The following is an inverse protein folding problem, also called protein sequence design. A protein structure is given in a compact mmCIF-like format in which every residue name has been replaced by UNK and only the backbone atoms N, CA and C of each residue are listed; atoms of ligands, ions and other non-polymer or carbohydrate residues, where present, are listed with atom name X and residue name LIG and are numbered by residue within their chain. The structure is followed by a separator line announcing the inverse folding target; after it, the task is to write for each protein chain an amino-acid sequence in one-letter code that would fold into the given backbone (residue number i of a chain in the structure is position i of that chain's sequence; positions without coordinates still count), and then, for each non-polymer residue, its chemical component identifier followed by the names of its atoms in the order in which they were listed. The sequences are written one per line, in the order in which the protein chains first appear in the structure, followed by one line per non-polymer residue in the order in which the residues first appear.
data_IF_206185294752
#
_entry.id   IF_206185294752
#
_cell.length_a   1.000
_cell.length_b   1.000
_cell.length_c   1.000
_cell.angle_alpha   90.00
_cell.angle_beta   90.00
_cell.angle_gamma   90.00
#
_symmetry.space_group_name_H-M   'P 1'
#
loop_
_entity.id
_entity.type
_entity.pdbx_description
1 polymer ?
#
# COMPACT_ATOMS: atom_id res chain seq x y z
N UNK A 1 -24.85 21.50 7.02
CA UNK A 1 -23.39 21.71 6.40
C UNK A 1 -22.39 20.87 7.32
N UNK A 2 -21.79 20.05 6.83
CA UNK A 2 -21.01 18.22 7.28
C UNK A 2 -19.60 19.32 7.72
N UNK A 3 -19.09 19.14 9.28
CA UNK A 3 -18.25 19.77 9.76
C UNK A 3 -17.25 18.45 10.04
N UNK A 4 -15.89 18.60 9.55
CA UNK A 4 -14.68 17.30 9.93
C UNK A 4 -13.96 17.96 11.10
N UNK A 5 -13.70 17.20 11.68
CA UNK A 5 -12.75 17.55 12.75
C UNK A 5 -12.33 16.42 13.57
N UNK A 6 -11.36 16.24 14.27
CA UNK A 6 -10.41 15.24 15.36
C UNK A 6 -11.90 14.87 16.38
N UNK A 7 -11.99 13.50 16.27
CA UNK A 7 -12.75 13.17 17.78
C UNK A 7 -11.70 13.45 19.09
N UNK A 8 -13.15 13.73 19.71
CA UNK A 8 -13.07 13.36 21.31
C UNK A 8 -12.60 12.60 21.69
N UNK A 9 -12.15 12.07 23.10
CA UNK A 9 -12.20 10.72 23.70
C UNK A 9 -13.47 9.65 23.78
N UNK A 10 -14.19 10.75 24.26
CA UNK A 10 -16.04 10.41 23.97
C UNK A 10 -16.35 10.20 23.00
N UNK A 11 -16.03 10.69 22.11
CA UNK A 11 -16.44 10.57 20.30
C UNK A 11 -16.25 9.01 19.80
N UNK A 12 -14.91 8.17 19.94
CA UNK A 12 -14.77 7.07 19.70
C UNK A 12 -15.61 6.13 20.10
N UNK A 13 -16.14 5.64 20.98
CA UNK A 13 -17.83 4.62 20.87
C UNK A 13 -18.74 4.81 20.33
N UNK A 14 -18.98 6.01 19.52
CA UNK A 14 -20.13 6.21 19.05
C UNK A 14 -19.45 6.13 17.74
N UNK A 15 -18.35 6.28 17.24
CA UNK A 15 -17.50 6.19 15.80
C UNK A 15 -17.31 4.68 15.83
N UNK A 16 -16.71 3.76 17.15
CA UNK A 16 -16.45 2.46 16.73
C UNK A 16 -17.69 1.31 16.56
N UNK A 17 -19.60 2.44 16.70
CA UNK A 17 -20.20 1.58 16.12
C UNK A 17 -20.70 1.89 14.75
N UNK A 18 -20.43 3.07 14.48
CA UNK A 18 -20.47 3.20 13.00
C UNK A 18 -19.44 2.98 12.13
N UNK A 19 -18.61 2.47 12.49
CA UNK A 19 -17.16 1.72 11.90
C UNK A 19 -17.94 -0.03 11.71
N UNK A 20 -18.11 -0.21 13.10
CA UNK A 20 -19.04 -1.88 12.59
C UNK A 20 -19.86 -1.86 11.70
N UNK A 21 -21.17 -1.58 12.24
CA UNK A 21 -21.95 -0.87 10.53
C UNK A 21 -21.76 -0.84 9.49
N UNK A 22 -20.93 0.03 9.13
CA UNK A 22 -20.00 0.09 8.12
C UNK A 22 -19.51 -1.02 7.04
N UNK A 23 -18.34 -1.53 8.32
CA UNK A 23 -17.84 -2.69 7.82
C UNK A 23 -18.30 -4.46 8.39
N UNK A 24 -19.35 -5.10 8.25
CA UNK A 24 -19.83 -6.02 8.65
C UNK A 24 -19.11 -7.59 8.81
N UNK A 25 -18.11 -7.28 7.79
CA UNK A 25 -16.63 -8.42 7.74
C UNK A 25 -16.21 -8.45 9.13
N UNK A 26 -15.97 -7.78 9.96
CA UNK A 26 -15.42 -7.24 11.22
C UNK A 26 -16.19 -8.08 11.99
N UNK A 27 -17.29 -8.44 11.99
CA UNK A 27 -18.13 -9.54 12.67
C UNK A 27 -18.49 -8.76 14.25
N UNK A 28 -17.81 -7.45 14.61
CA UNK A 28 -18.59 -7.01 15.59
C UNK A 28 -19.96 -6.69 16.37
N UNK A 29 -20.07 -8.07 17.28
CA UNK A 29 -21.52 -8.55 17.16
C UNK A 29 -22.14 -8.25 18.40
N UNK A 30 -21.30 -8.18 19.31
CA UNK A 30 -21.41 -8.18 20.84
C UNK A 30 -20.85 -7.12 21.32
N UNK A 31 -21.54 -6.26 22.40
CA UNK A 31 -20.91 -5.38 23.17
C UNK A 31 -19.64 -5.19 23.33
N UNK A 32 -19.42 -6.37 23.72
CA UNK A 32 -17.75 -6.71 23.95
C UNK A 32 -17.09 -6.86 23.10
N UNK A 33 -17.45 -7.42 21.88
CA UNK A 33 -16.69 -6.91 20.76
C UNK A 33 -16.27 -5.35 20.28
N UNK A 34 -17.32 -4.57 20.57
CA UNK A 34 -17.36 -3.13 20.13
C UNK A 34 -16.67 -2.58 21.35
N UNK A 35 -16.70 -2.93 22.54
CA UNK A 35 -15.58 -2.49 23.85
C UNK A 35 -14.32 -2.46 23.25
N UNK A 36 -13.82 -3.99 22.71
CA UNK A 36 -12.37 -4.45 22.56
C UNK A 36 -12.09 -3.78 21.41
N UNK A 37 -13.10 -3.55 20.00
CA UNK A 37 -12.70 -2.55 19.11
C UNK A 37 -12.50 -1.32 19.69
N UNK A 38 -13.14 -0.78 20.38
CA UNK A 38 -12.93 0.39 20.89
C UNK A 38 -11.17 0.95 21.77
N UNK A 39 -11.36 0.09 22.12
CA UNK A 39 -9.95 -0.07 23.05
C UNK A 39 -8.94 -0.01 22.13
N UNK A 40 -8.80 -0.99 21.30
CA UNK A 40 -8.04 -1.42 20.02
C UNK A 40 -7.78 0.37 19.56
N UNK A 41 -9.37 0.90 19.03
CA UNK A 41 -8.92 2.55 18.46
C UNK A 41 -8.41 3.35 18.89
N UNK A 42 -8.25 3.39 20.53
CA UNK A 42 -8.07 4.11 21.60
C UNK A 42 -6.32 3.91 21.86
N UNK A 43 -6.33 2.49 21.74
CA UNK A 43 -4.64 1.99 21.84
C UNK A 43 -3.93 3.04 20.91
N UNK A 44 -4.17 2.55 19.26
CA UNK A 44 -4.01 2.93 17.87
C UNK A 44 -3.80 4.75 18.05
N UNK A 45 -4.48 5.22 18.66
CA UNK A 45 -4.35 6.69 18.56
C UNK A 45 -2.49 7.15 18.84
N UNK A 46 -1.90 7.96 18.37
CA UNK A 46 -0.97 8.29 18.51
C UNK A 46 -0.69 9.59 17.72
N UNK A 47 -1.65 10.98 17.93
CA UNK A 47 -1.43 11.95 17.37
C UNK A 47 -0.18 13.04 17.88
N UNK A 48 -0.15 13.53 16.63
CA UNK A 48 -0.79 13.94 15.65
C UNK A 48 -0.64 12.75 14.00
N UNK A 49 -0.02 11.76 14.68
CA UNK A 49 1.01 10.69 13.54
C UNK A 49 -0.49 9.53 13.14
N UNK A 50 -1.32 9.77 14.23
CA UNK A 50 -2.10 8.49 14.25
C UNK A 50 -3.51 8.93 15.05
N UNK A 51 -4.48 9.72 14.06
CA UNK A 51 -5.93 10.17 14.62
C UNK A 51 -7.18 9.64 13.42
N UNK A 52 -8.17 9.81 15.04
CA UNK A 52 -9.43 9.36 14.11
C UNK A 52 -10.12 10.77 14.44
N UNK A 53 -10.70 11.08 12.70
CA UNK A 53 -11.96 12.40 12.29
C UNK A 53 -12.93 11.67 12.28
N UNK A 54 -14.11 12.52 13.11
CA UNK A 54 -15.48 12.33 12.76
C UNK A 54 -15.75 13.66 11.68
N UNK A 55 -16.98 13.19 11.22
CA UNK A 55 -17.96 14.44 10.16
C UNK A 55 -18.99 14.41 10.88
N UNK A 56 -19.56 15.94 10.98
CA UNK A 56 -20.76 15.88 12.08
C UNK A 56 -21.68 16.51 11.44
N UNK A 57 -23.12 16.60 11.64
CA UNK A 57 -24.20 17.17 11.15
C UNK A 57 -25.04 17.30 12.54
N UNK A 58 -25.42 18.65 11.96
CA UNK A 58 -26.61 19.31 13.42
C UNK A 58 -25.98 18.79 14.76
N UNK A 59 -24.80 18.56 15.05
CA UNK A 59 -24.02 18.25 16.44
C UNK A 59 -23.81 16.67 16.45
N UNK A 60 -24.53 15.96 15.46
CA UNK A 60 -24.52 14.70 15.67
C UNK A 60 -23.37 13.78 14.55
N UNK A 61 -22.87 12.84 14.98
CA UNK A 61 -21.78 11.78 14.51
C UNK A 61 -22.17 11.35 13.57
N UNK A 62 -21.65 11.57 12.55
CA UNK A 62 -22.65 10.92 11.47
C UNK A 62 -21.52 10.22 9.93
N UNK A 63 -20.16 10.11 10.20
CA UNK A 63 -19.38 9.20 9.61
C UNK A 63 -17.52 9.50 10.41
N UNK A 64 -16.88 8.76 9.93
CA UNK A 64 -15.43 9.54 10.36
C UNK A 64 -14.27 8.37 9.51
N UNK A 65 -12.73 8.97 9.56
CA UNK A 65 -12.08 7.88 9.13
C UNK A 65 -10.89 8.05 10.18
N UNK A 66 -9.76 7.53 9.51
CA UNK A 66 -8.30 7.09 10.22
C UNK A 66 -7.68 8.08 9.70
N UNK A 67 -7.01 8.90 10.07
CA UNK A 67 -5.69 9.15 9.25
C UNK A 67 -4.44 9.16 9.74
N UNK A 68 -3.60 9.01 9.06
CA UNK A 68 -2.70 8.51 9.49
C UNK A 68 -1.13 9.33 8.41
N UNK A 69 -0.14 9.68 9.45
CA UNK A 69 1.63 10.51 8.84
C UNK A 69 2.34 9.39 8.84
N UNK A 70 2.32 8.66 7.60
CA UNK A 70 3.53 8.10 6.76
C UNK A 70 4.54 8.96 6.09
N UNK A 71 5.54 8.18 6.13
CA UNK A 71 6.83 8.46 5.06
C UNK A 71 7.12 7.35 4.36
N UNK A 72 6.91 7.60 2.81
CA UNK A 72 6.76 6.08 1.81
C UNK A 72 8.45 6.69 1.30
N UNK A 73 8.73 5.64 0.76
CA UNK A 73 9.80 5.56 -0.58
C UNK A 73 9.20 5.74 -1.79
N UNK A 74 9.78 6.88 -2.36
CA UNK A 74 8.93 7.11 -3.57
C UNK A 74 10.04 7.37 -4.71
N UNK A 75 10.39 6.48 -5.63
CA UNK A 75 11.78 6.43 -6.53
C UNK A 75 12.77 6.70 -5.53
N UNK A 76 13.06 6.09 -4.15
CA UNK A 76 14.72 6.03 -3.98
C UNK A 76 14.36 7.61 -2.66
N UNK A 77 13.33 8.56 -2.77
CA UNK A 77 13.39 9.24 -1.82
C UNK A 77 12.53 8.95 -0.40
N UNK A 78 12.42 9.38 0.75
CA UNK A 78 11.34 8.92 1.64
C UNK A 78 10.84 10.28 1.86
N UNK A 79 9.21 10.18 1.30
CA UNK A 79 8.65 11.26 0.93
C UNK A 79 7.26 11.46 2.50
N UNK A 80 6.71 12.23 2.94
CA UNK A 80 5.39 12.87 3.97
C UNK A 80 4.11 12.23 2.80
N UNK A 81 3.37 11.18 3.03
CA UNK A 81 2.75 10.33 2.61
C UNK A 81 1.32 10.42 3.62
N UNK A 82 0.32 11.21 3.40
CA UNK A 82 -1.12 10.59 3.73
C UNK A 82 -1.66 9.36 3.60
N UNK A 83 -1.98 8.82 4.73
CA UNK A 83 -2.53 7.58 4.63
C UNK A 83 -4.10 7.65 5.20
N UNK A 84 -4.92 7.45 4.62
CA UNK A 84 -6.21 7.20 5.45
C UNK A 84 -6.81 5.96 5.33
N UNK A 85 -7.59 5.32 6.19
CA UNK A 85 -8.23 3.73 6.71
C UNK A 85 -9.60 4.25 7.64
N UNK A 86 -10.33 3.08 7.25
CA UNK A 86 -11.24 3.02 8.16
C UNK A 86 -12.67 4.42 7.63
N UNK A 87 -12.85 4.54 6.52
CA UNK A 87 -13.79 5.70 6.19
C UNK A 87 -15.03 4.96 5.82
N UNK A 88 -15.59 5.18 7.33
CA UNK A 88 -17.00 4.85 7.77
C UNK A 88 -18.11 6.19 7.66
N UNK A 89 -19.12 6.04 7.33
CA UNK A 89 -20.68 6.29 7.09
C UNK A 89 -21.77 5.79 7.67
N UNK A 90 -22.48 6.57 8.45
CA UNK A 90 -23.67 5.86 9.07
C UNK A 90 -24.22 5.53 8.43
N UNK A 91 -25.03 4.30 8.85
CA UNK A 91 -26.14 3.93 7.35
C UNK A 91 -27.07 4.53 6.90
N UNK A 92 -27.84 5.33 8.03
CA UNK A 92 -28.78 6.55 7.48
C UNK A 92 -28.27 7.43 6.91
N UNK A 93 -27.40 8.14 6.78
CA UNK A 93 -26.26 9.28 5.98
C UNK A 93 -26.29 8.71 4.89
N UNK A 94 -26.04 7.43 4.05
CA UNK A 94 -25.60 7.12 2.98
C UNK A 94 -25.89 7.73 1.96
N UNK A 95 -25.18 8.12 1.07
CA UNK A 95 -25.82 8.93 -0.15
C UNK A 95 -25.23 10.21 -0.19
N UNK A 96 -25.32 10.80 1.13
CA UNK A 96 -25.02 12.11 1.43
C UNK A 96 -23.74 12.66 1.31
N UNK A 97 -23.11 12.59 0.59
CA UNK A 97 -21.97 12.90 0.21
C UNK A 97 -20.33 12.64 1.87
N UNK A 98 -21.03 12.74 2.58
CA UNK A 98 -20.15 12.66 3.81
C UNK A 98 -18.59 12.12 3.98
N UNK A 99 -18.81 10.88 3.00
CA UNK A 99 -17.46 10.14 2.83
C UNK A 99 -16.75 11.22 1.52
N UNK A 100 -17.21 12.01 0.89
CA UNK A 100 -16.66 12.83 -0.11
C UNK A 100 -15.97 14.30 0.86
N UNK A 101 -16.86 14.26 1.77
CA UNK A 101 -16.55 16.10 2.84
C UNK A 101 -15.14 14.97 3.27
N UNK A 102 -14.93 13.77 4.19
CA UNK A 102 -14.00 13.26 4.59
C UNK A 102 -12.58 13.11 3.77
N UNK A 103 -13.01 12.96 2.58
CA UNK A 103 -11.93 12.77 2.04
C UNK A 103 -11.49 13.70 1.54
N UNK A 104 -11.87 15.68 1.28
CA UNK A 104 -11.68 16.49 0.89
C UNK A 104 -10.60 16.83 2.08
N UNK A 105 -11.30 16.29 3.55
CA UNK A 105 -10.55 17.20 5.08
C UNK A 105 -9.42 16.43 4.83
N UNK A 106 -9.54 15.19 3.97
CA UNK A 106 -8.09 14.80 4.07
C UNK A 106 -6.82 15.10 3.36
N UNK A 107 -7.51 15.02 1.96
CA UNK A 107 -6.22 15.87 1.29
C UNK A 107 -6.08 17.16 1.87
N UNK A 108 -6.74 17.88 2.50
CA UNK A 108 -6.07 19.53 3.14
C UNK A 108 -5.66 19.14 4.16
N UNK A 109 -5.29 17.96 4.79
CA UNK A 109 -4.89 17.77 6.33
C UNK A 109 -2.87 17.10 5.70
N UNK A 110 -3.35 16.52 4.37
CA UNK A 110 -1.73 16.11 3.63
C UNK A 110 -1.07 17.79 2.94
N UNK A 111 -1.63 18.41 2.87
CA UNK A 111 -1.36 19.79 2.39
C UNK A 111 -0.65 20.49 3.42
N UNK A 112 -1.81 20.67 4.71
CA UNK A 112 -1.48 21.10 5.88
C UNK A 112 0.11 20.68 6.46
N UNK A 113 0.23 19.01 5.70
CA UNK A 113 1.65 18.23 6.45
C UNK A 113 2.66 18.32 5.04
N UNK A 114 2.44 19.19 4.13
CA UNK A 114 3.19 19.30 3.22
C UNK A 114 3.70 17.57 2.63
N UNK A 115 2.52 16.63 2.54
CA UNK A 115 2.58 15.69 1.97
C UNK A 115 2.01 15.79 0.39
N UNK A 116 3.20 15.46 -0.66
CA UNK A 116 2.67 15.73 -1.49
C UNK A 116 1.77 14.50 -2.43
N UNK A 117 1.98 12.95 -1.68
CA UNK A 117 1.06 12.19 -1.79
C UNK A 117 -0.09 11.57 -0.74
N UNK A 118 -0.96 10.85 -1.24
CA UNK A 118 -1.56 10.33 -0.46
C UNK A 118 -2.15 8.87 -0.54
N UNK A 119 -2.55 8.06 0.02
CA UNK A 119 -2.62 6.48 -0.19
C UNK A 119 -3.64 5.88 0.31
N UNK A 120 -4.33 4.81 -0.22
CA UNK A 120 -5.62 4.42 0.67
C UNK A 120 -5.52 2.76 -0.03
N UNK A 121 -6.29 1.97 1.30
CA UNK A 121 -6.93 0.74 0.68
C UNK A 121 -8.04 0.77 0.63
N UNK A 122 -8.71 0.59 -1.03
CA UNK A 122 -10.36 0.60 -1.69
C UNK A 122 -11.35 -0.20 -1.01
N UNK A 123 -12.30 -0.13 -0.18
CA UNK A 123 -13.25 -0.95 -0.21
C UNK A 123 -14.12 -0.96 -1.70
N UNK A 124 -14.11 0.26 -2.50
CA UNK A 124 -14.76 0.36 -3.78
C UNK A 124 -13.71 1.59 -4.39
N UNK A 125 -13.02 0.20 -5.49
CA UNK A 125 -12.30 0.98 -5.88
C UNK A 125 -12.65 2.35 -7.56
N UNK A 126 -13.87 2.11 -7.87
CA UNK A 126 -14.69 3.31 -8.66
C UNK A 126 -14.68 4.73 -7.85
N UNK A 127 -15.48 4.21 -6.62
CA UNK A 127 -15.31 5.59 -5.46
C UNK A 127 -14.63 6.65 -5.44
N UNK A 128 -13.18 5.69 -5.19
CA UNK A 128 -11.88 6.74 -4.91
C UNK A 128 -10.98 6.95 -6.28
N UNK A 129 -11.41 6.38 -7.16
CA UNK A 129 -10.80 6.70 -8.67
C UNK A 129 -11.41 8.58 -9.03
N UNK A 130 -12.61 7.91 -8.52
CA UNK A 130 -13.39 9.76 -9.26
C UNK A 130 -13.12 10.63 -8.39
N UNK A 131 -12.35 10.36 -6.77
CA UNK A 131 -11.47 11.20 -6.40
C UNK A 131 -10.19 11.41 -6.26
N UNK A 132 -9.61 10.90 -7.49
CA UNK A 132 -8.24 11.12 -8.09
C UNK A 132 -7.30 10.21 -7.59
N UNK A 133 -7.86 9.26 -6.81
CA UNK A 133 -6.56 7.62 -6.56
C UNK A 133 -6.59 7.06 -7.80
N UNK A 134 -5.06 7.16 -8.05
CA UNK A 134 -4.79 5.90 -9.42
C UNK A 134 -4.75 4.70 -8.91
N UNK A 135 -4.80 3.57 -9.56
CA UNK A 135 -4.29 2.41 -9.06
C UNK A 135 -3.41 1.97 -8.78
N UNK A 136 -2.54 1.42 -7.85
CA UNK A 136 -1.36 0.81 -7.08
C UNK A 136 -1.06 -0.38 -8.20
N UNK A 137 -0.09 -0.97 -7.49
CA UNK A 137 0.30 -2.55 -8.10
C UNK A 137 -0.92 -3.59 -7.59
N UNK A 138 -1.14 -4.63 -8.00
CA UNK A 138 -1.71 -5.41 -7.80
C UNK A 138 -1.60 -6.27 -6.59
N UNK A 139 -2.11 -6.61 -5.91
CA UNK A 139 -1.98 -7.86 -4.57
C UNK A 139 -2.61 -8.88 -5.05
N UNK A 140 -1.26 -9.85 -5.38
CA UNK A 140 -1.65 -11.71 -5.56
C UNK A 140 -1.27 -12.33 -4.40
N UNK A 141 -2.44 -13.29 -4.37
CA UNK A 141 -2.69 -13.95 -3.38
C UNK A 141 -2.12 -15.61 -3.74
N UNK A 142 -0.91 -15.88 -3.30
CA UNK A 142 -0.75 -17.08 -3.78
C UNK A 142 -1.26 -18.23 -3.05
N UNK A 143 -1.74 -19.34 -3.06
CA UNK A 143 -2.12 -20.83 -2.11
C UNK A 143 -1.46 -21.76 -2.81
N UNK A 144 0.35 -22.07 -2.34
CA UNK A 144 0.99 -23.15 -2.70
C UNK A 144 1.31 -24.39 -1.58
N UNK A 145 1.82 -25.46 -2.30
CA UNK A 145 2.16 -26.39 -1.32
C UNK A 145 3.42 -25.98 -0.86
N UNK A 146 3.72 -26.60 0.25
CA UNK A 146 4.97 -26.14 0.89
C UNK A 146 6.47 -26.46 0.14
N UNK A 147 5.86 -28.02 -0.78
CA UNK A 147 7.51 -28.74 -1.13
C UNK A 147 7.62 -28.18 -2.67
N UNK A 148 7.05 -27.18 -3.26
CA UNK A 148 7.23 -26.35 -4.23
C UNK A 148 7.81 -24.99 -4.02
N UNK A 149 8.03 -25.14 -2.46
CA UNK A 149 9.65 -23.60 -2.27
C UNK A 149 10.55 -24.22 -2.33
N UNK A 150 11.34 -23.28 -2.52
CA UNK A 150 12.96 -23.90 -2.53
C UNK A 150 13.05 -24.71 -1.54
N UNK A 151 14.25 -25.33 -1.27
CA UNK A 151 14.55 -26.06 -0.24
C UNK A 151 16.63 -26.13 0.03
N UNK A 152 16.90 -25.17 -0.80
CA UNK A 152 18.54 -25.08 -0.57
C UNK A 152 18.70 -23.90 -0.25
N UNK A 153 17.92 -23.46 1.22
CA UNK A 153 18.64 -22.26 1.70
C UNK A 153 18.91 -23.26 3.42
N UNK A 154 20.32 -22.63 3.62
CA UNK A 154 20.49 -22.64 4.71
C UNK A 154 19.98 -22.25 6.08
N UNK A 155 19.67 -22.81 6.76
CA UNK A 155 18.88 -23.15 7.99
C UNK A 155 19.71 -23.01 9.12
N UNK A 156 21.13 -22.60 9.39
CA UNK A 156 21.68 -22.59 10.38
C UNK A 156 21.53 -21.56 11.17
N UNK A 157 21.35 -20.45 10.51
CA UNK A 157 21.05 -18.90 10.49
C UNK A 157 19.93 -18.86 11.07
N UNK A 158 18.68 -19.88 11.38
CA UNK A 158 17.50 -19.16 11.60
C UNK A 158 17.18 -19.33 13.33
N UNK A 159 16.73 -18.32 13.35
CA UNK A 159 16.05 -18.48 15.19
C UNK A 159 14.71 -17.62 15.03
N UNK A 160 13.44 -18.19 15.93
CA UNK A 160 12.46 -17.49 15.96
C UNK A 160 13.18 -16.15 17.01
N UNK A 161 12.66 -15.17 16.92
CA UNK A 161 12.27 -13.52 17.25
C UNK A 161 10.80 -13.29 17.90
N UNK A 162 11.34 -12.53 18.98
CA UNK A 162 10.53 -12.36 20.30
C UNK A 162 10.44 -10.67 20.52
N UNK A 163 9.41 -10.10 21.55
CA UNK A 163 9.75 -8.38 21.54
C UNK A 163 11.19 -8.14 22.12
N UNK A 164 11.80 -9.08 22.33
CA UNK A 164 13.72 -8.45 22.66
C UNK A 164 14.20 -8.40 20.97
N UNK A 165 13.71 -8.59 20.31
CA UNK A 165 14.36 -8.39 18.91
C UNK A 165 13.82 -7.42 18.16
N UNK A 166 12.55 -6.53 18.96
CA UNK A 166 11.94 -6.11 17.92
C UNK A 166 12.98 -4.59 17.24
N UNK A 167 13.95 -3.67 17.86
CA UNK A 167 14.71 -3.37 17.27
C UNK A 167 15.39 -3.78 15.91
N UNK A 168 16.12 -5.31 16.10
CA UNK A 168 16.66 -5.57 15.04
C UNK A 168 15.69 -5.82 14.32
N UNK A 169 14.47 -6.11 14.20
CA UNK A 169 13.75 -6.40 13.37
C UNK A 169 12.84 -5.22 12.24
N UNK A 170 12.74 -3.72 13.11
CA UNK A 170 12.59 -2.52 12.96
C UNK A 170 13.87 -2.19 12.05
N UNK A 171 15.03 -2.26 12.04
CA UNK A 171 16.12 -2.09 11.54
C UNK A 171 16.23 -2.64 10.43
N UNK A 172 16.10 -4.19 10.02
CA UNK A 172 16.33 -5.05 8.75
C UNK A 172 14.92 -4.29 8.28
N UNK A 173 13.37 -3.99 8.51
CA UNK A 173 12.81 -3.35 7.91
C UNK A 173 13.16 -1.90 7.04
N UNK A 174 13.71 -1.33 7.80
CA UNK A 174 13.84 -0.21 7.23
C UNK A 174 15.25 0.12 6.54
N UNK A 175 16.26 -1.13 6.27
CA UNK A 175 16.83 -0.97 4.92
C UNK A 175 16.45 -1.47 3.85
N UNK A 176 15.35 -2.38 3.86
CA UNK A 176 14.63 -2.66 2.82
C UNK A 176 13.42 -1.81 2.44
N UNK A 177 13.03 -0.98 3.22
CA UNK A 177 12.22 0.37 2.90
C UNK A 177 12.87 1.14 2.10
N UNK A 178 14.08 1.63 2.65
CA UNK A 178 15.31 2.62 1.47
C UNK A 178 15.30 2.33 0.16
N UNK A 179 15.10 1.39 -0.22
CA UNK A 179 15.22 0.57 -1.45
C UNK A 179 14.33 0.49 -2.27
N UNK A 180 12.81 0.30 -1.27
CA UNK A 180 11.81 -0.31 -1.86
C UNK A 180 11.10 0.32 -2.31
N UNK A 181 10.59 1.18 -3.85
CA UNK A 181 9.55 2.07 -3.95
C UNK A 181 8.70 1.55 -4.02
N UNK A 182 7.90 2.53 -2.91
CA UNK A 182 6.40 1.90 -2.69
C UNK A 182 6.25 2.20 -0.79
N UNK A 183 7.43 1.46 -0.61
CA UNK A 183 7.10 0.83 0.72
C UNK A 183 7.28 1.94 1.90
N UNK A 184 6.34 1.96 2.96
CA UNK A 184 6.15 3.37 3.95
C UNK A 184 6.97 2.59 5.40
N UNK A 185 7.64 3.69 5.86
CA UNK A 185 8.18 3.41 7.59
C UNK A 185 7.51 2.73 8.35
N UNK A 186 7.78 1.87 9.15
CA UNK A 186 6.70 1.26 9.93
C UNK A 186 6.74 2.47 11.31
N UNK A 187 5.28 2.26 11.40
CA UNK A 187 4.64 2.80 12.85
C UNK A 187 5.38 2.13 14.02
N UNK A 188 5.58 2.62 14.81
CA UNK A 188 6.58 2.24 16.22
C UNK A 188 5.59 1.02 16.76
N UNK A 189 4.62 1.18 16.27
CA UNK A 189 3.52 -0.33 17.34
C UNK A 189 3.18 -1.32 16.24
N UNK A 190 3.59 -0.64 15.48
CA UNK A 190 2.95 -2.31 14.03
C UNK A 190 3.73 -3.71 14.32
N UNK A 191 5.59 -3.57 14.41
CA UNK A 191 5.73 -4.73 15.54
C UNK A 191 5.03 -4.88 16.43
N UNK A 192 4.64 -4.61 17.38
CA UNK A 192 3.72 -5.20 18.49
C UNK A 192 2.80 -6.55 17.77
N UNK A 193 1.90 -5.80 17.08
CA UNK A 193 1.15 -6.89 16.31
C UNK A 193 1.83 -8.55 16.49
N UNK A 194 3.15 -8.55 16.02
CA UNK A 194 3.79 -10.03 15.96
C UNK A 194 3.88 -11.02 17.11
N UNK A 195 4.73 -9.56 17.78
CA UNK A 195 5.50 -9.69 18.59
C UNK A 195 4.90 -9.60 20.36
N UNK A 196 3.94 -8.83 20.59
CA UNK A 196 2.82 -8.94 21.39
C UNK A 196 1.29 -9.19 21.61
N UNK A 197 1.32 -10.67 21.93
CA UNK A 197 0.49 -11.43 21.65
C UNK A 197 -0.12 -11.69 20.48
N UNK A 198 -0.79 -13.05 20.32
CA UNK A 198 -1.73 -13.10 19.07
C UNK A 198 -1.03 -14.78 18.69
N UNK A 199 -1.66 -15.20 17.87
CA UNK A 199 -1.18 -16.41 16.89
C UNK A 199 -0.01 -16.02 15.83
N UNK A 200 0.56 -15.12 15.69
CA UNK A 200 1.73 -14.72 15.03
C UNK A 200 3.22 -15.56 15.33
N UNK A 201 3.93 -16.01 14.75
CA UNK A 201 5.23 -16.24 15.16
C UNK A 201 6.89 -15.63 14.12
N UNK A 202 7.41 -15.33 14.57
CA UNK A 202 8.36 -14.24 14.17
C UNK A 202 9.34 -15.53 13.52
N UNK A 203 10.28 -15.59 13.00
CA UNK A 203 11.52 -16.35 12.53
C UNK A 203 12.16 -15.33 11.89
N UNK A 204 13.09 -15.12 11.81
CA UNK A 204 14.62 -14.22 11.21
C UNK A 204 16.16 -15.33 10.90
N UNK A 205 16.87 -14.87 9.84
CA UNK A 205 18.04 -15.02 9.35
C UNK A 205 18.92 -13.86 10.06
N UNK A 206 19.99 -14.77 10.84
CA UNK A 206 20.72 -13.79 11.51
C UNK A 206 22.17 -14.52 10.93
N UNK A 207 22.87 -13.33 10.82
CA UNK A 207 24.49 -14.29 9.88
C UNK A 207 25.59 -12.98 10.70
N UNK A 208 26.13 -13.16 11.44
CA UNK A 208 27.57 -12.62 12.17
C UNK A 208 26.96 -11.32 12.83
N UNK A 209 25.94 -11.81 13.74
CA UNK A 209 25.14 -10.98 14.83
C UNK A 209 24.50 -10.25 14.12
N UNK A 210 23.98 -9.91 12.83
CA UNK A 210 23.18 -9.26 12.02
C UNK A 210 21.88 -9.99 11.47
N UNK A 211 20.81 -9.67 11.63
CA UNK A 211 19.60 -9.87 11.25
C UNK A 211 19.42 -9.14 9.83
N UNK A 212 19.76 -10.41 8.79
CA UNK A 212 19.15 -9.75 7.21
C UNK A 212 17.83 -9.78 6.77
N UNK A 213 17.06 -10.56 7.30
CA UNK A 213 15.56 -10.93 7.10
C UNK A 213 14.77 -11.42 7.79
N UNK A 214 13.72 -11.64 7.80
CA UNK A 214 12.73 -12.09 8.82
C UNK A 214 10.94 -12.59 8.12
N UNK A 215 10.52 -13.39 8.70
CA UNK A 215 9.38 -13.27 8.28
C UNK A 215 8.00 -13.77 9.22
N UNK A 216 6.91 -12.97 9.32
CA UNK A 216 6.08 -13.44 10.25
C UNK A 216 4.71 -13.77 9.43
N UNK A 217 4.45 -15.42 10.39
CA UNK A 217 3.84 -15.97 9.81
C UNK A 217 2.60 -16.67 11.12
N UNK A 218 1.28 -16.82 10.63
CA UNK A 218 0.53 -17.78 11.93
C UNK A 218 -0.29 -19.01 10.76
N UNK A 219 -1.15 -19.68 11.63
CA UNK A 219 -1.48 -20.60 10.90
C UNK A 219 -2.95 -20.86 10.89
N UNK A 220 -3.31 -20.83 9.84
CA UNK A 220 -5.16 -21.42 9.88
C UNK A 220 -5.60 -22.56 9.77
N UNK A 221 -6.38 -23.10 11.02
CA UNK A 221 -7.03 -24.39 10.49
C UNK A 221 -7.85 -24.41 9.17
N UNK A 222 -7.90 -25.52 8.85
CA UNK A 222 -9.17 -26.22 7.92
C UNK A 222 -9.92 -25.60 8.30
N UNK A 223 -11.32 -25.17 7.23
CA UNK A 223 -12.30 -24.90 7.72
C UNK A 223 -13.47 -26.06 7.78
N UNK A 224 -13.11 -27.24 7.63
CA UNK A 224 -13.36 -28.88 7.19
C UNK A 224 -13.54 -29.27 9.00
N UNK A 225 -12.53 -28.57 9.75
CA UNK A 225 -12.04 -29.11 11.35
C UNK A 225 -11.25 -30.50 11.17
N UNK A 226 -10.29 -30.49 10.40
CA UNK A 226 -9.03 -31.59 10.36
C UNK A 226 -8.38 -30.80 10.96
N UNK A 227 -7.97 -31.23 12.33
CA UNK A 227 -6.76 -30.59 13.39
C UNK A 227 -5.73 -30.55 12.81
N UNK A 228 -5.26 -32.14 12.55
CA UNK A 228 -3.87 -32.06 11.43
C UNK A 228 -3.44 -30.89 10.07
N UNK A 229 -4.33 -30.74 9.45
CA UNK A 229 -4.61 -30.26 8.40
C UNK A 229 -4.87 -28.48 8.56
N UNK A 230 -3.53 -28.10 8.16
CA UNK A 230 -3.23 -26.22 8.53
C UNK A 230 -2.58 -25.87 7.64
N UNK A 231 -2.95 -24.39 7.15
CA UNK A 231 -2.45 -23.94 6.68
C UNK A 231 -1.46 -22.75 7.11
N UNK A 232 -0.40 -22.57 6.33
CA UNK A 232 0.66 -21.33 6.86
C UNK A 232 0.32 -19.63 5.67
N UNK A 233 0.10 -18.94 6.92
CA UNK A 233 -0.30 -17.70 6.03
C UNK A 233 1.04 -16.72 6.66
N UNK A 234 1.83 -16.81 5.73
CA UNK A 234 3.07 -15.70 5.61
C UNK A 234 2.09 -14.33 5.91
N UNK A 235 2.61 -13.57 6.71
CA UNK A 235 1.65 -11.97 6.52
C UNK A 235 2.62 -10.98 6.46
N UNK A 236 3.98 -11.08 6.75
CA UNK A 236 4.89 -10.38 6.46
C UNK A 236 6.53 -10.98 5.94
N UNK A 237 6.90 -10.79 4.73
CA UNK A 237 8.34 -11.30 4.45
C UNK A 237 9.11 -10.94 4.45
N UNK A 238 10.43 -9.94 4.83
CA UNK A 238 11.31 -9.57 4.61
C UNK A 238 12.67 -9.77 4.23
N UNK A 239 13.02 -9.32 3.59
CA UNK A 239 14.97 -9.82 3.37
C UNK A 239 15.73 -9.02 2.51
N UNK A 240 17.11 -8.83 2.85
CA UNK A 240 17.80 -8.17 2.48
C UNK A 240 18.82 -8.96 1.31
N UNK A 241 19.37 -9.74 1.74
CA UNK A 241 20.13 -10.67 1.05
C UNK A 241 19.50 -12.33 0.57
N UNK A 242 19.89 -12.39 -0.85
CA UNK A 242 19.54 -14.02 -1.51
C UNK A 242 19.88 -15.07 -0.16
N UNK A 243 20.71 -14.99 0.57
CA UNK A 243 20.65 -16.30 1.34
C UNK A 243 19.66 -15.68 2.71
N UNK A 244 19.11 -14.53 3.28
CA UNK A 244 17.89 -14.68 3.72
C UNK A 244 16.55 -15.19 3.44
N UNK A 245 16.43 -14.67 2.36
CA UNK A 245 15.03 -15.14 1.69
C UNK A 245 15.34 -16.58 1.66
N UNK A 246 16.39 -17.12 0.51
CA UNK A 246 16.32 -18.60 0.25
C UNK A 246 16.31 -19.68 1.84
N UNK A 247 17.14 -19.42 2.23
CA UNK A 247 16.83 -19.43 4.23
C UNK A 247 15.15 -19.93 4.70
N UNK A 248 14.85 -18.51 4.78
CA UNK A 248 13.20 -18.73 4.88
C UNK A 248 12.37 -19.72 3.97
N UNK A 249 12.32 -19.41 2.37
CA UNK A 249 11.65 -20.23 2.08
C UNK A 249 12.01 -21.87 2.25
N UNK A 250 13.44 -22.65 2.55
CA UNK A 250 13.96 -23.35 2.41
C UNK A 250 13.05 -24.01 4.30
N UNK A 251 12.96 -23.07 5.12
CA UNK A 251 11.72 -23.08 6.15
C UNK A 251 10.65 -23.67 5.29
N UNK A 252 10.08 -22.53 5.10
CA UNK A 252 8.63 -22.71 4.61
C UNK A 252 8.51 -24.46 3.78
N UNK A 253 9.73 -24.95 3.11
CA UNK A 253 9.93 -26.56 2.22
C UNK A 253 9.64 -27.25 3.28
N UNK A 254 10.17 -27.24 4.52
CA UNK A 254 10.66 -28.43 5.52
C UNK A 254 9.22 -28.86 6.49
N UNK A 255 8.19 -27.82 6.50
CA UNK A 255 7.07 -27.90 6.93
C UNK A 255 5.98 -28.41 6.02
N UNK A 256 5.93 -29.64 4.87
CA UNK A 256 5.52 -30.19 4.00
C UNK A 256 4.65 -31.37 4.57
N UNK A 257 4.97 -32.01 5.86
CA UNK A 257 4.63 -32.47 6.75
C UNK A 257 3.10 -32.47 7.31
N UNK A 258 3.04 -31.24 7.68
CA UNK A 258 1.68 -30.80 8.57
C UNK A 258 0.92 -29.12 8.22
N UNK A 259 1.68 -28.67 6.96
CA UNK A 259 1.34 -28.03 5.84
C UNK A 259 0.45 -27.95 5.01
N UNK A 260 -1.04 -27.93 4.92
CA UNK A 260 -1.32 -28.39 3.21
C UNK A 260 -1.04 -27.35 2.38
N UNK A 261 -0.82 -25.99 2.49
CA UNK A 261 -1.09 -24.90 1.96
C UNK A 261 -0.66 -23.62 2.36
N UNK A 262 0.58 -22.80 1.83
CA UNK A 262 0.97 -21.60 2.07
C UNK A 262 0.50 -20.44 1.40
N UNK A 263 -0.14 -19.96 2.10
CA UNK A 263 -0.53 -18.22 1.68
C UNK A 263 0.28 -17.34 1.79
N UNK A 264 0.35 -16.71 0.72
CA UNK A 264 1.44 -15.52 0.58
C UNK A 264 0.60 -14.73 -0.22
N UNK A 265 0.52 -13.49 0.49
CA UNK A 265 0.12 -12.15 -0.45
C UNK A 265 1.30 -11.09 -0.63
N UNK A 266 1.47 -10.96 -1.69
CA UNK A 266 2.19 -10.20 -2.73
C UNK A 266 2.40 -9.19 -3.73
N UNK A 267 2.91 -8.00 -4.12
CA UNK A 267 2.37 -7.28 -4.92
C UNK A 267 3.69 -7.11 -5.84
N UNK A 268 4.66 -8.18 -5.25
CA UNK A 268 6.01 -8.94 -6.10
C UNK A 268 5.20 -9.62 -7.87
N UNK A 269 5.28 -8.99 -8.85
CA UNK A 269 4.78 -9.59 -10.01
C UNK A 269 5.85 -10.98 -10.46
N UNK A 270 6.70 -11.13 -9.84
CA UNK A 270 7.64 -12.12 -10.60
C UNK A 270 8.15 -13.42 -9.30
N UNK A 271 6.78 -13.27 -8.52
CA UNK A 271 7.16 -14.41 -7.69
C UNK A 271 7.38 -15.37 -7.77
N UNK A 272 6.43 -15.93 -8.99
CA UNK A 272 6.21 -17.36 -9.23
C UNK A 272 6.95 -17.78 -9.80
N UNK A 273 8.55 -17.45 -10.61
CA UNK A 273 9.34 -17.73 -10.99
C UNK A 273 10.33 -18.32 -9.64
N UNK A 274 9.97 -17.91 -8.36
CA UNK A 274 10.65 -18.30 -7.38
C UNK A 274 10.22 -20.06 -7.04
N UNK A 275 8.72 -21.00 -7.67
CA UNK A 275 8.16 -21.90 -7.66
C UNK A 275 8.70 -22.79 -8.46
N UNK A 276 8.78 -24.34 -7.98
CA UNK A 276 9.32 -25.27 -9.16
C UNK A 276 8.00 -25.69 -9.69
N UNK A 277 6.68 -25.32 -9.00
CA UNK A 277 5.27 -25.52 -9.57
C UNK A 277 4.33 -24.31 -8.64
N UNK A 278 3.94 -23.49 -9.62
CA UNK A 278 3.47 -22.51 -9.38
C UNK A 278 1.96 -22.53 -9.19
N UNK A 279 1.32 -23.58 -9.66
CA UNK A 279 -0.03 -23.67 -9.57
C UNK A 279 -0.67 -24.05 -7.98
N UNK A 280 -1.95 -23.18 -8.11
CA UNK A 280 -2.20 -23.40 -6.86
C UNK A 280 -3.33 -24.05 -6.45
N UNK A 281 -3.34 -25.09 -7.02
CA UNK A 281 -4.11 -27.11 -6.69
C UNK A 281 -5.37 -26.66 -6.74
N UNK A 282 -5.90 -25.30 -7.39
CA UNK A 282 -7.10 -25.41 -7.56
C UNK A 282 -7.98 -26.15 -8.79
N UNK A 283 -7.18 -27.31 -9.50
CA UNK A 283 -7.51 -27.74 -10.77
C UNK A 283 -8.09 -26.85 -11.57
N UNK A 284 -8.06 -25.92 -11.23
CA UNK A 284 -8.84 -24.76 -12.24
C UNK A 284 -7.81 -24.51 -13.50
N UNK A 285 -8.14 -24.84 -14.46
CA UNK A 285 -7.89 -24.35 -16.06
C UNK A 285 -8.30 -23.43 -16.74
N UNK A 286 -7.64 -22.65 -17.49
CA UNK A 286 -8.46 -21.04 -18.38
C UNK A 286 -8.97 -22.15 -19.63
N UNK A 287 -9.21 -22.10 -20.52
CA UNK A 287 -9.48 -22.49 -22.00
C UNK A 287 -7.88 -23.16 -22.51
N UNK A 288 -8.46 -24.29 -22.87
CA UNK A 288 -7.14 -25.41 -23.31
C UNK A 288 -5.89 -25.26 -21.99
N UNK A 289 -4.72 -25.22 -21.48
CA UNK A 289 -3.75 -25.63 -20.70
C UNK A 289 -3.27 -24.68 -19.47
N UNK A 290 -3.95 -23.27 -19.69
CA UNK A 290 -3.34 -22.38 -18.87
C UNK A 290 -3.84 -22.79 -17.21
N UNK A 291 -3.23 -23.34 -16.59
CA UNK A 291 -3.05 -23.23 -15.10
C UNK A 291 -3.24 -21.73 -13.98
N UNK A 292 -4.24 -22.11 -13.12
CA UNK A 292 -4.21 -20.42 -12.33
C UNK A 292 -2.81 -21.15 -11.17
N UNK A 293 -2.59 -19.90 -10.91
CA UNK A 293 -1.92 -19.76 -10.39
C UNK A 293 -1.56 -19.26 -8.75
N UNK A 294 -2.47 -17.94 -8.76
CA UNK A 294 -3.10 -17.13 -8.35
C UNK A 294 -4.29 -16.53 -8.51
N UNK A 295 -4.77 -15.89 -7.28
CA UNK A 295 -5.51 -14.91 -7.15
C UNK A 295 -5.35 -13.12 -7.26
N UNK A 296 -5.59 -12.18 -8.08
CA UNK A 296 -4.83 -11.09 -8.14
C UNK A 296 -6.33 -10.18 -7.77
N UNK A 297 -6.19 -9.15 -7.24
CA UNK A 297 -6.88 -7.63 -6.60
C UNK A 297 -6.56 -6.61 -6.78
N UNK A 298 -7.39 -5.59 -6.90
CA UNK A 298 -6.99 -4.07 -6.61
C UNK A 298 -6.34 -3.89 -5.08
N UNK A 299 -5.07 -3.66 -5.11
CA UNK A 299 -4.71 -3.41 -3.49
C UNK A 299 -4.53 -1.89 -3.23
N UNK A 300 -3.49 -1.53 -2.78
CA UNK A 300 -3.22 0.09 -2.44
C UNK A 300 -3.76 1.29 -4.05
N UNK A 301 -4.07 2.00 -3.19
CA UNK A 301 -4.07 3.31 -4.42
C UNK A 301 -3.57 4.74 -4.03
N UNK A 302 -2.85 5.07 -4.99
CA UNK A 302 -2.01 6.45 -4.71
C UNK A 302 -2.71 7.49 -5.21
N UNK A 303 -2.66 8.21 -4.39
CA UNK A 303 -2.93 9.97 -5.19
C UNK A 303 -2.05 10.99 -4.65
N UNK A 304 -1.38 11.80 -6.14
CA UNK A 304 -0.57 13.27 -5.91
C UNK A 304 -1.79 14.16 -5.36
N UNK A 305 -1.23 14.89 -4.43
CA UNK A 305 -2.22 15.83 -3.43
C UNK A 305 -2.19 17.00 -3.75
N UNK A 306 -0.62 18.09 -4.65
CA UNK A 306 -0.26 18.66 -5.42
C UNK A 306 0.49 18.32 -6.17
N UNK A 307 0.08 18.65 -7.37
CA UNK A 307 1.37 18.25 -8.44
C UNK A 307 2.63 19.22 -8.25
N UNK A 308 2.39 20.60 -8.41
CA UNK A 308 3.46 21.22 -8.11
C UNK A 308 5.05 20.41 -7.38
N UNK A 309 4.07 20.19 -6.21
CA UNK A 309 4.67 20.20 -4.62
C UNK A 309 5.14 18.73 -4.78
N UNK A 310 4.71 17.41 -5.84
CA UNK A 310 5.12 16.16 -5.93
C UNK A 310 6.43 16.35 -6.76
N UNK A 311 6.38 17.18 -8.03
CA UNK A 311 7.60 17.73 -8.62
C UNK A 311 8.80 18.41 -7.88
N UNK A 312 8.57 19.21 -7.14
CA UNK A 312 9.38 19.56 -5.81
C UNK A 312 9.95 18.43 -5.31
N UNK A 313 9.04 17.54 -4.86
CA UNK A 313 9.91 16.50 -3.57
C UNK A 313 10.76 15.64 -3.84
N UNK A 314 10.53 15.54 -5.48
CA UNK A 314 11.41 14.51 -6.95
C UNK A 314 12.68 15.33 -7.21
N UNK A 315 12.46 16.81 -6.31
CA UNK A 315 13.81 17.11 -7.80
C UNK A 315 15.18 16.82 -7.68
N UNK A 316 15.38 15.86 -6.39
CA UNK A 316 16.70 14.82 -6.55
C UNK A 316 16.73 13.15 -7.50
N UNK A 317 16.00 13.24 -7.64
CA UNK A 317 14.91 11.98 -8.75
C UNK A 317 15.76 12.06 -9.98
N UNK A 318 16.45 10.70 -10.10
CA UNK A 318 16.75 10.86 -12.07
C UNK A 318 15.41 10.12 -12.59
N UNK A 319 15.28 10.77 -13.49
CA UNK A 319 14.15 10.29 -14.20
C UNK A 319 14.84 10.05 -15.94
N UNK A 320 15.56 9.23 -15.71
CA UNK A 320 16.30 8.78 -16.72
C UNK A 320 17.17 9.58 -17.94
N UNK A 321 17.86 10.86 -17.41
CA UNK A 321 19.11 11.42 -17.95
C UNK A 321 18.97 12.37 -18.88
N UNK A 322 17.18 12.20 -19.25
CA UNK A 322 16.98 13.17 -20.27
C UNK A 322 17.22 14.55 -19.99
N UNK A 323 17.03 15.58 -21.05
CA UNK A 323 16.96 16.74 -21.12
C UNK A 323 16.21 17.84 -22.21
N UNK A 324 14.87 18.17 -20.71
CA UNK A 324 13.30 18.56 -21.66
C UNK A 324 12.72 19.09 -21.09
N UNK A 325 11.45 20.30 -21.59
CA UNK A 325 10.49 20.78 -20.76
C UNK A 325 9.24 19.99 -21.12
N UNK A 326 8.89 19.71 -19.87
CA UNK A 326 7.44 19.11 -20.23
C UNK A 326 6.28 19.77 -19.76
N UNK A 327 4.80 20.37 -19.96
CA UNK A 327 4.13 20.71 -19.82
C UNK A 327 3.18 19.68 -19.58
N UNK A 328 2.93 19.38 -17.94
CA UNK A 328 1.89 18.45 -17.83
C UNK A 328 1.04 19.17 -16.90
N UNK A 329 -0.40 18.51 -17.75
CA UNK A 329 -1.88 19.03 -17.23
C UNK A 329 -2.40 17.65 -16.90
N UNK A 330 -2.29 17.70 -15.67
CA UNK A 330 -3.20 16.52 -14.82
C UNK A 330 -4.38 17.45 -14.10
N UNK A 331 -5.31 16.83 -14.72
CA UNK A 331 -6.89 16.94 -14.45
C UNK A 331 -7.60 17.02 -13.37
N UNK A 332 -7.51 17.91 -12.38
CA UNK A 332 -8.00 17.60 -11.16
C UNK A 332 -9.71 17.94 -10.44
N UNK A 333 -10.44 17.25 -11.48
CA UNK A 333 -11.85 17.79 -10.88
C UNK A 333 -12.66 17.68 -9.40
N UNK A 334 -11.57 16.84 -8.66
CA UNK A 334 -12.18 16.37 -6.92
C UNK A 334 -11.39 17.87 -6.42
N UNK A 335 -10.38 18.59 -7.03
CA UNK A 335 -9.21 19.11 -6.16
C UNK A 335 -9.21 20.28 -7.38
N UNK A 336 -10.27 21.53 -7.47
CA UNK A 336 -9.88 22.13 -8.88
C UNK A 336 -8.89 23.07 -8.41
N UNK A 337 -8.09 23.47 -7.44
CA UNK A 337 -7.00 24.11 -7.17
C UNK A 337 -5.59 23.34 -7.54
N UNK A 338 -5.37 22.25 -7.50
CA UNK A 338 -4.64 21.66 -8.34
C UNK A 338 -4.89 21.43 -9.52
N UNK A 339 -5.72 21.31 -10.22
CA UNK A 339 -6.42 21.45 -11.82
C UNK A 339 -5.18 22.56 -12.45
N UNK A 340 -4.14 22.78 -12.78
CA UNK A 340 -3.48 23.70 -13.02
C UNK A 340 -2.83 22.91 -13.75
N UNK A 341 -2.16 23.39 -15.14
CA UNK A 341 -1.06 22.77 -15.86
C UNK A 341 0.59 22.68 -14.98
N UNK A 342 1.39 22.45 -15.03
CA UNK A 342 2.60 22.36 -14.09
C UNK A 342 3.53 22.19 -15.66
N UNK A 343 4.63 23.27 -15.89
CA UNK A 343 6.06 23.15 -16.33
C UNK A 343 6.90 22.33 -15.51
N UNK A 344 7.57 21.11 -16.11
CA UNK A 344 8.68 20.25 -15.30
C UNK A 344 9.91 20.55 -16.49
N UNK A 345 11.05 21.00 -16.28
CA UNK A 345 12.32 21.21 -16.65
C UNK A 345 13.01 20.01 -16.47
N UNK A 346 13.45 19.16 -17.19
CA UNK A 346 14.43 18.15 -16.78
C UNK A 346 15.87 18.87 -17.56
N UNK A 347 16.85 18.35 -16.60
CA UNK A 347 18.33 18.59 -16.77
C UNK A 347 19.00 17.18 -16.51
N UNK A 348 20.02 16.30 -17.47
CA UNK A 348 19.86 15.09 -16.90
C UNK A 348 19.51 14.28 -15.71
N UNK A 349 17.92 14.12 -16.44
CA UNK A 349 16.91 13.60 -15.60
C UNK A 349 16.46 14.05 -14.12
N UNK A 350 16.89 15.36 -13.90
CA UNK A 350 16.29 15.57 -12.36
C UNK A 350 15.24 16.81 -13.04
N UNK A 351 14.13 17.12 -12.55
CA UNK A 351 13.13 17.75 -12.26
C UNK A 351 13.25 18.92 -11.63
N UNK A 352 13.02 20.03 -12.21
CA UNK A 352 12.53 21.27 -11.49
C UNK A 352 11.58 21.84 -12.23
N UNK A 353 10.63 22.39 -11.99
CA UNK A 353 9.59 23.27 -11.67
C UNK A 353 9.97 24.89 -12.37
N UNK A 354 9.26 24.74 -13.50
CA UNK A 354 9.98 26.33 -14.22
C UNK A 354 8.67 27.13 -13.56
N UNK A 355 8.68 28.43 -13.91
CA UNK A 355 7.77 29.90 -13.85
C UNK A 355 7.40 30.21 -15.30
N UNK A 356 8.12 29.50 -16.45
CA UNK A 356 8.05 29.72 -17.70
C UNK A 356 6.71 28.41 -18.50
N UNK A 357 5.96 29.13 -18.97
CA UNK A 357 5.10 28.11 -20.17
C UNK A 357 5.55 27.80 -21.42
N UNK A 358 6.91 27.99 -21.81
CA UNK A 358 7.87 27.54 -22.78
C UNK A 358 8.24 25.83 -22.66
N UNK A 359 7.74 25.00 -23.39
CA UNK A 359 7.93 23.66 -23.51
C UNK A 359 8.07 23.22 -24.70
N UNK A 360 8.65 22.23 -24.52
CA UNK A 360 9.13 20.91 -26.06
C UNK A 360 8.04 19.75 -26.38
N UNK A 361 7.02 19.97 -25.01
CA UNK A 361 5.88 18.76 -25.24
C UNK A 361 5.36 18.46 -24.29
N UNK A 362 3.80 18.62 -24.06
CA UNK A 362 2.69 18.65 -23.40
C UNK A 362 2.16 16.87 -23.50
N UNK A 363 1.67 16.74 -22.16
CA UNK A 363 1.17 15.75 -21.85
C UNK A 363 -0.23 16.00 -20.65
N UNK A 364 -1.25 15.43 -21.13
CA UNK A 364 -2.47 15.40 -20.15
C UNK A 364 -2.65 14.26 -20.07
N UNK A 365 -3.66 13.93 -18.64
CA UNK A 365 -4.06 13.17 -18.07
C UNK A 365 -5.03 13.38 -16.86
N UNK A 366 -5.77 12.72 -16.84
CA UNK A 366 -6.93 12.43 -14.93
C UNK A 366 -5.48 12.54 -14.18
N UNK A 367 -6.02 13.20 -12.91
CA UNK A 367 -4.98 12.62 -11.67
C UNK A 367 -4.74 11.74 -11.63
N UNK A 368 -6.03 10.76 -11.39
CA UNK A 368 -6.05 9.48 -11.33
C UNK A 368 -4.71 8.62 -12.10
N UNK A 369 -4.66 8.73 -13.33
CA UNK A 369 -3.87 8.61 -14.21
C UNK A 369 -2.40 8.75 -13.70
N UNK A 370 -2.08 10.09 -13.27
CA UNK A 370 -0.69 10.64 -13.11
C UNK A 370 -0.40 10.44 -12.01
N UNK A 371 -1.68 9.79 -11.02
CA UNK A 371 -0.97 9.33 -9.41
C UNK A 371 -0.79 7.81 -10.26
N UNK A 372 -1.10 7.04 -10.87
CA UNK A 372 -0.27 5.52 -11.08
C UNK A 372 1.12 5.74 -11.83
N UNK A 373 0.98 6.51 -12.93
CA UNK A 373 1.81 6.88 -13.61
C UNK A 373 3.73 7.10 -12.63
N UNK A 374 3.14 8.21 -11.84
CA UNK A 374 4.01 8.44 -11.30
C UNK A 374 4.78 8.04 -10.32
N UNK A 375 3.48 7.08 -9.76
CA UNK A 375 3.89 6.11 -8.77
C UNK A 375 4.87 4.79 -9.84
N UNK A 376 4.53 5.05 -11.15
CA UNK A 376 5.07 3.15 -11.87
C UNK A 376 4.03 1.89 -11.85
N UNK A 377 2.94 2.34 -11.44
CA UNK A 377 1.95 1.48 -11.46
C UNK A 377 1.55 0.94 -13.03
N UNK A 378 1.31 1.77 -13.82
CA UNK A 378 1.58 1.64 -14.93
C UNK A 378 2.22 2.34 -15.60
N UNK A 379 2.22 1.73 -16.95
CA UNK A 379 3.55 2.92 -18.14
C UNK A 379 2.69 3.95 -18.49
N UNK A 380 3.27 5.16 -19.25
CA UNK A 380 2.73 5.79 -20.42
C UNK A 380 2.18 5.42 -21.57
N UNK A 381 2.36 4.33 -22.45
CA UNK A 381 2.64 3.34 -23.30
C UNK A 381 0.94 2.75 -23.13
N UNK A 382 0.64 2.19 -22.40
CA UNK A 382 -0.56 1.75 -21.71
C UNK A 382 -1.76 2.82 -21.89
N UNK A 383 -1.39 3.76 -21.21
CA UNK A 383 -2.45 4.84 -20.82
C UNK A 383 -2.10 5.29 -22.31
N UNK A 384 -1.51 6.01 -23.28
CA UNK A 384 -1.26 6.49 -24.43
C UNK A 384 -2.53 5.47 -25.31
N UNK A 385 -2.41 4.10 -25.52
CA UNK A 385 -2.82 3.11 -26.17
C UNK A 385 -4.50 3.11 -26.08
N UNK A 386 -4.85 3.16 -24.39
CA UNK A 386 -5.81 3.30 -24.46
C UNK A 386 -7.07 4.72 -24.18
N UNK A 387 -6.51 5.92 -24.44
CA UNK A 387 -7.13 7.24 -24.35
C UNK A 387 -7.19 7.50 -23.43
N UNK A 388 -6.28 7.20 -22.58
CA UNK A 388 -6.43 7.82 -20.90
C UNK A 388 -5.35 9.07 -20.38
N UNK A 389 -3.91 9.17 -21.67
CA UNK A 389 -2.97 10.35 -21.55
C UNK A 389 -3.08 10.54 -23.01
N UNK A 390 -2.79 11.90 -23.59
CA UNK A 390 -2.77 12.76 -24.64
C UNK A 390 -1.38 13.29 -24.83
N UNK A 391 -0.75 13.11 -25.98
CA UNK A 391 0.90 13.80 -26.28
C UNK A 391 0.38 15.00 -27.06
N UNK A 392 0.63 16.15 -27.15
CA UNK A 392 0.79 17.09 -28.31
C UNK A 392 1.29 16.73 -29.16
N UNK A 393 3.07 15.67 -29.33
CA UNK A 393 3.46 14.84 -30.63
C UNK A 393 3.84 13.64 -29.89
N UNK A 394 2.71 12.57 -31.20
CA UNK A 394 3.27 10.77 -30.72
C UNK A 394 4.62 11.02 -31.11
N UNK A 395 5.34 11.24 -31.31
CA UNK A 395 6.76 11.10 -31.58
C UNK A 395 7.83 11.33 -29.93
N UNK A 396 6.87 11.64 -28.97
CA UNK A 396 7.62 11.77 -28.03
C UNK A 396 7.27 10.48 -26.74
N UNK A 397 6.31 9.86 -27.28
CA UNK A 397 5.82 9.05 -26.42
C UNK A 397 6.98 7.62 -25.88
N UNK A 398 7.79 7.63 -26.85
CA UNK A 398 9.40 6.54 -26.06
C UNK A 398 9.91 7.02 -25.03
N UNK A 399 9.95 8.69 -25.11
CA UNK A 399 11.11 9.46 -24.32
C UNK A 399 10.21 9.68 -22.97
N UNK A 400 8.97 10.05 -22.97
CA UNK A 400 8.26 10.55 -21.97
C UNK A 400 8.24 8.99 -21.26
N UNK A 401 7.19 8.08 -22.03
CA UNK A 401 7.31 6.79 -21.60
C UNK A 401 8.82 6.01 -20.74
N UNK A 402 10.41 6.31 -21.13
CA UNK A 402 11.26 6.23 -20.44
C UNK A 402 11.42 7.12 -18.99
N UNK A 403 11.41 8.37 -19.22
CA UNK A 403 10.95 9.33 -18.16
C UNK A 403 10.03 8.70 -16.74
N UNK A 404 8.72 8.03 -17.17
CA UNK A 404 7.95 7.67 -16.35
C UNK A 404 8.51 6.12 -16.15
N UNK A 405 9.06 5.82 -16.65
CA UNK A 405 9.73 4.34 -15.95
C UNK A 405 10.32 4.21 -14.67
N UNK A 406 10.16 2.84 -14.32
CA UNK A 406 10.82 2.44 -12.67
C UNK A 406 10.89 1.37 -13.04
N UNK A 407 12.20 1.02 -12.60
CA UNK A 407 12.84 -0.43 -12.40
C UNK A 407 12.07 -1.98 -11.82
N UNK A 408 10.81 -1.11 -10.83
CA UNK A 408 10.24 -1.94 -10.15
C UNK A 408 8.60 -1.19 -10.00
N UNK A 409 7.39 -1.82 -10.32
CA UNK A 409 6.54 -0.81 -9.65
C UNK A 409 6.36 -0.84 -8.23
N UNK A 410 5.91 0.02 -7.50
CA UNK A 410 5.91 0.18 -6.28
C UNK A 410 5.54 -1.44 -5.45
N UNK A 411 5.80 -1.15 -4.09
CA UNK A 411 5.22 -2.54 -3.21
C UNK A 411 5.10 -1.90 -1.68
N UNK A 412 3.83 -2.50 -1.46
CA UNK A 412 3.82 -1.90 -0.11
C UNK A 412 2.85 -2.76 0.68
N UNK A 413 3.78 -2.92 1.71
CA UNK A 413 3.65 -3.93 2.81
C UNK A 413 2.62 -4.18 4.10
N UNK A 414 3.14 -2.66 4.24
CA UNK A 414 1.85 -2.35 5.23
C UNK A 414 0.09 -1.91 5.28
N UNK A 415 -0.43 -2.87 6.12
CA UNK A 415 -2.13 -2.41 6.27
C UNK A 415 -2.45 -1.51 6.91
N UNK A 416 -3.06 -0.41 6.61
CA UNK A 416 -3.66 0.29 7.31
C UNK A 416 -5.18 0.60 6.94
#
# INVERSE_FOLDING_TARGET
MTTVRPLANEEIAPFARIAANAYPAMRLATEDDLRMFEERLRARMDPPTDALYGAFRDGALVGGMRLIDFRMNVRGVTLPTGGVGMVAVDLLHKKEKVARDLIVTFLDWCGERAAPFAALYPFRPDFYKRMGFGYGTKSSQYRLRPDTFPALGDRGGLRFLGSADKEAIGASYARVQRRTHGMMEKLPRELDRYLEGGDARVIGYERDGALSGYMAFGFETDPKGNFVVNNLRVRELIYETREALAALLAFIHSQADQIARVIVETQDEALHHLFADPRDDSGLLFPHVYHQTNTQGVGIMYRVVDTRAAWEALAGVDFGGETYKLRLHAHDSFRPANDQPVTVAFADGKPRVAEEDQHDVALSMDIAEFSALLMGAVDLESLYLYGLAEISDPAWLPRLTQLFATPRKPICVTPF
#
